data_IF_958043287719
#
_entry.id   IF_958043287719
#
_cell.length_a   1.000
_cell.length_b   1.000
_cell.length_c   1.000
_cell.angle_alpha   90.00
_cell.angle_beta   90.00
_cell.angle_gamma   90.00
#
_symmetry.space_group_name_H-M   'P 1'
#
loop_
_entity.id
_entity.type
_entity.pdbx_description
1 polymer ?
#
# COMPACT_ATOMS: atom_id res chain seq x y z
N UNK A 1 10.91 -12.18 32.11
CA UNK A 1 10.86 -11.83 30.46
C UNK A 1 9.96 -12.72 30.02
N UNK A 2 9.39 -11.64 28.95
CA UNK A 2 8.21 -12.23 28.39
C UNK A 2 8.98 -13.10 27.45
N UNK A 3 8.97 -14.43 26.73
CA UNK A 3 9.83 -14.79 25.55
C UNK A 3 8.78 -14.24 24.32
N UNK A 4 9.62 -13.44 23.75
CA UNK A 4 9.25 -12.67 22.74
C UNK A 4 8.70 -13.50 21.72
N UNK A 5 7.32 -13.35 21.22
CA UNK A 5 6.33 -14.07 20.06
C UNK A 5 7.40 -14.05 18.79
N UNK A 6 8.10 -15.20 18.06
CA UNK A 6 8.35 -15.25 16.99
C UNK A 6 7.92 -15.86 16.56
N UNK A 7 7.08 -14.97 15.28
CA UNK A 7 6.08 -15.60 13.96
C UNK A 7 6.98 -16.88 13.32
N UNK A 8 6.29 -17.80 13.10
CA UNK A 8 6.59 -18.86 12.36
C UNK A 8 6.18 -18.52 10.81
N UNK A 9 7.41 -17.82 10.05
CA UNK A 9 7.18 -17.70 8.56
C UNK A 9 6.63 -19.45 8.16
N UNK A 10 5.29 -19.63 7.57
CA UNK A 10 5.05 -20.29 7.03
C UNK A 10 5.89 -20.98 5.46
N UNK A 11 6.45 -21.71 5.42
CA UNK A 11 7.52 -21.92 4.16
C UNK A 11 6.97 -20.99 3.00
N UNK A 12 5.62 -21.38 2.12
CA UNK A 12 5.07 -20.48 1.41
C UNK A 12 3.39 -20.14 1.66
N UNK A 13 3.70 -18.44 2.09
CA UNK A 13 2.23 -17.77 1.69
C UNK A 13 1.64 -17.71 0.58
N UNK A 14 0.81 -18.61 -0.16
CA UNK A 14 0.28 -18.71 -1.17
C UNK A 14 -0.71 -17.13 -1.65
N UNK A 15 -0.18 -16.60 -1.96
CA UNK A 15 -0.94 -15.09 -2.96
C UNK A 15 -1.18 -15.01 -3.90
N UNK A 16 -2.62 -14.89 -4.36
CA UNK A 16 -2.81 -14.51 -5.70
C UNK A 16 -3.17 -13.25 -6.06
N UNK A 17 -2.42 -12.74 -6.76
CA UNK A 17 -2.39 -11.39 -7.74
C UNK A 17 -2.75 -11.26 -8.70
N UNK A 18 -3.74 -10.49 -8.12
CA UNK A 18 -4.73 -10.21 -9.43
C UNK A 18 -4.40 -8.76 -9.67
N UNK A 19 -3.75 -8.96 -11.43
CA UNK A 19 -3.51 -7.71 -11.77
C UNK A 19 -5.01 -7.13 -12.86
N UNK A 20 -5.43 -5.88 -11.88
CA UNK A 20 -6.87 -5.48 -12.16
C UNK A 20 -6.28 -4.52 -13.47
N UNK A 21 -7.75 -4.42 -14.55
CA UNK A 21 -7.69 -3.52 -15.46
C UNK A 21 -7.70 -2.17 -14.71
N UNK A 22 -7.54 -1.08 -14.53
CA UNK A 22 -7.70 0.24 -14.32
C UNK A 22 -7.68 1.19 -15.12
N UNK A 23 -8.15 0.86 -16.28
CA UNK A 23 -8.46 1.40 -17.84
C UNK A 23 -9.48 2.91 -17.24
N UNK A 24 -10.75 1.94 -17.28
CA UNK A 24 -12.01 2.79 -17.22
C UNK A 24 -11.46 3.71 -15.55
N UNK A 25 -10.83 3.36 -14.81
CA UNK A 25 -10.98 4.75 -13.37
C UNK A 25 -9.59 5.19 -13.86
N UNK A 26 -9.02 5.03 -14.96
CA UNK A 26 -7.78 6.20 -15.55
C UNK A 26 -9.29 6.91 -16.25
N UNK A 27 -9.75 6.29 -17.25
CA UNK A 27 -10.34 7.32 -17.90
C UNK A 27 -11.45 8.35 -17.22
N UNK A 28 -11.72 7.82 -15.96
CA UNK A 28 -12.34 9.05 -15.29
C UNK A 28 -11.71 9.88 -14.87
N UNK A 29 -10.62 9.57 -14.68
CA UNK A 29 -9.63 10.71 -13.90
C UNK A 29 -9.14 11.47 -14.15
N UNK A 30 -9.10 11.17 -16.07
CA UNK A 30 -8.61 11.83 -17.82
C UNK A 30 -9.69 12.76 -17.71
N UNK A 31 -10.74 12.74 -17.74
CA UNK A 31 -12.34 13.51 -17.82
C UNK A 31 -12.57 14.52 -16.68
N UNK A 32 -11.56 14.65 -15.40
CA UNK A 32 -11.64 15.83 -14.48
C UNK A 32 -11.23 17.17 -15.20
N UNK A 33 -12.16 18.27 -15.02
CA UNK A 33 -11.63 19.52 -14.87
C UNK A 33 -10.19 19.63 -13.76
N UNK A 34 -10.09 21.19 -13.57
CA UNK A 34 -8.59 21.31 -12.95
C UNK A 34 -9.23 21.55 -11.61
N UNK A 35 -10.71 21.79 -11.79
CA UNK A 35 -11.37 22.42 -10.00
C UNK A 35 -11.50 21.16 -9.43
N UNK A 36 -12.33 20.43 -10.37
CA UNK A 36 -11.95 18.80 -9.50
C UNK A 36 -10.60 18.10 -9.33
N UNK A 37 -9.53 18.04 -10.02
CA UNK A 37 -8.59 17.67 -9.77
C UNK A 37 -7.61 18.93 -8.62
N UNK A 38 -7.89 20.03 -8.84
CA UNK A 38 -7.67 20.68 -7.19
C UNK A 38 -8.41 20.16 -6.03
N UNK A 39 -9.17 20.21 -5.83
CA UNK A 39 -10.66 19.60 -4.87
C UNK A 39 -10.25 18.46 -4.50
N UNK A 40 -9.56 17.25 -5.60
CA UNK A 40 -9.16 16.18 -5.41
C UNK A 40 -7.91 16.04 -4.25
N UNK A 41 -6.94 16.75 -5.47
CA UNK A 41 -5.81 16.68 -3.99
C UNK A 41 -5.32 17.02 -3.25
N UNK A 42 -6.47 18.31 -2.55
CA UNK A 42 -6.46 19.16 -1.42
C UNK A 42 -7.04 17.88 -0.31
N UNK A 43 -7.97 17.12 -1.06
CA UNK A 43 -8.74 16.23 0.27
C UNK A 43 -7.69 15.45 0.24
N UNK A 44 -6.98 14.74 -1.28
CA UNK A 44 -6.49 13.10 -1.23
C UNK A 44 -4.92 13.05 -1.31
N UNK A 45 -4.73 14.12 -1.70
CA UNK A 45 -3.03 14.49 -2.53
C UNK A 45 -3.17 13.51 -3.68
N UNK A 46 -1.67 13.30 -3.79
CA UNK A 46 -1.33 12.48 -4.71
C UNK A 46 -1.65 10.70 -4.55
N UNK A 47 -2.90 10.88 -4.27
CA UNK A 47 -3.54 9.36 -4.65
C UNK A 47 -3.83 8.83 -5.88
N UNK A 48 -4.29 9.47 -6.41
CA UNK A 48 -4.39 9.30 -8.09
C UNK A 48 -3.19 8.77 -8.51
N UNK A 49 -1.93 9.07 -8.51
CA UNK A 49 -0.63 8.80 -8.74
C UNK A 49 -0.73 7.28 -8.55
N UNK A 50 -1.00 6.56 -7.45
CA UNK A 50 -1.16 5.13 -7.28
C UNK A 50 -1.68 4.40 -8.65
N UNK A 51 -2.50 4.72 -9.07
CA UNK A 51 -3.17 3.98 -10.55
C UNK A 51 -1.96 3.86 -11.15
N UNK A 52 -1.03 4.77 -11.61
CA UNK A 52 0.25 4.71 -12.70
C UNK A 52 1.23 3.75 -12.25
N UNK A 53 1.36 3.58 -10.63
CA UNK A 53 2.55 2.45 -10.30
C UNK A 53 2.39 1.23 -10.84
N UNK A 54 3.17 0.73 -11.03
CA UNK A 54 3.41 -0.47 -12.11
C UNK A 54 3.63 -1.26 -10.98
N UNK A 55 2.81 -2.14 -10.42
CA UNK A 55 3.28 -3.33 -9.27
C UNK A 55 3.98 -4.80 -10.31
N UNK A 56 5.37 -4.92 -9.95
CA UNK A 56 5.85 -5.82 -10.10
C UNK A 56 5.68 -7.12 -9.25
N UNK A 57 4.74 -7.96 -10.01
CA UNK A 57 4.30 -9.26 -9.16
C UNK A 57 5.04 -10.14 -8.19
N UNK A 58 6.54 -10.34 -9.39
CA UNK A 58 7.84 -10.98 -8.65
C UNK A 58 8.01 -9.83 -7.26
N UNK A 59 8.67 -8.91 -7.52
CA UNK A 59 9.04 -7.68 -6.17
C UNK A 59 8.22 -8.02 -5.24
N UNK A 60 7.21 -8.35 -5.59
CA UNK A 60 5.47 -8.17 -4.31
C UNK A 60 5.75 -9.45 -3.67
N UNK A 61 5.95 -10.67 -4.26
CA UNK A 61 5.85 -12.10 -3.84
C UNK A 61 6.83 -11.83 -1.94
N UNK A 62 8.14 -11.35 -2.47
CA UNK A 62 9.06 -11.37 -1.64
C UNK A 62 8.72 -10.36 -0.60
N UNK A 63 8.54 -9.48 -0.26
CA UNK A 63 7.64 -8.68 0.89
C UNK A 63 6.38 -9.77 1.66
N UNK A 64 5.23 -10.19 1.12
CA UNK A 64 4.46 -10.42 1.24
C UNK A 64 4.66 -11.87 1.71
N UNK A 65 5.82 -12.56 2.21
CA UNK A 65 5.73 -13.65 2.75
C UNK A 65 5.86 -12.96 3.99
N UNK A 66 6.50 -11.99 4.40
CA UNK A 66 6.76 -11.11 6.05
C UNK A 66 5.51 -10.51 6.34
N UNK A 67 4.26 -10.70 5.61
CA UNK A 67 2.84 -10.27 5.76
C UNK A 67 1.96 -10.53 6.76
N UNK A 68 1.91 -9.97 7.82
CA UNK A 68 1.16 -10.52 8.95
C UNK A 68 -0.12 -10.04 8.67
N UNK A 69 -1.23 -10.55 8.47
CA UNK A 69 -2.83 -10.08 8.44
C UNK A 69 -3.38 -9.75 9.76
N UNK A 70 -2.79 -10.51 10.81
CA UNK A 70 -3.47 -10.62 11.76
C UNK A 70 -3.62 -9.07 12.61
N UNK A 71 -2.13 -8.44 12.73
CA UNK A 71 -1.58 -7.29 12.93
C UNK A 71 -1.29 -6.03 11.62
N UNK A 72 -1.48 -6.43 10.12
CA UNK A 72 -1.72 -5.65 9.47
C UNK A 72 -0.03 -4.64 9.28
N UNK A 73 0.53 -5.53 9.42
CA UNK A 73 2.76 -5.24 9.47
C UNK A 73 2.92 -6.35 8.91
N UNK A 74 4.05 -5.91 8.16
CA UNK A 74 5.45 -7.03 7.76
C UNK A 74 6.07 -7.43 9.11
N UNK A 75 6.63 -8.70 9.09
CA UNK A 75 6.96 -9.32 10.59
C UNK A 75 8.03 -10.04 10.08
N UNK A 76 9.33 -8.90 10.86
CA UNK A 76 10.60 -9.81 10.26
C UNK A 76 11.36 -10.33 11.87
N UNK A 77 10.74 -11.29 12.40
CA UNK A 77 11.35 -12.25 13.41
C UNK A 77 10.68 -11.12 14.47
N UNK A 78 11.53 -10.55 14.83
CA UNK A 78 11.16 -9.38 16.53
C UNK A 78 10.43 -8.19 16.09
N UNK A 79 11.02 -8.10 14.89
CA UNK A 79 10.65 -6.72 14.42
C UNK A 79 9.61 -6.94 13.61
N UNK A 80 9.02 -5.45 13.84
CA UNK A 80 7.56 -5.11 12.91
C UNK A 80 7.47 -3.57 12.12
N UNK A 81 7.63 -4.08 10.76
CA UNK A 81 7.43 -3.10 9.96
C UNK A 81 6.19 -2.39 9.50
N UNK A 82 5.72 -1.07 9.85
CA UNK A 82 4.53 -0.89 10.01
C UNK A 82 4.92 0.98 9.36
N UNK A 83 4.70 1.35 7.86
CA UNK A 83 4.69 2.36 7.59
C UNK A 83 3.59 3.46 8.68
N UNK A 84 4.00 4.86 9.13
CA UNK A 84 3.61 5.09 9.86
C UNK A 84 2.43 5.96 9.69
N UNK A 85 1.77 6.72 9.60
CA UNK A 85 0.87 7.74 9.50
C UNK A 85 1.61 9.01 8.58
N UNK A 86 2.45 8.86 9.61
CA UNK A 86 3.44 10.10 8.94
C UNK A 86 3.96 10.06 7.63
N UNK A 87 4.79 8.82 7.76
CA UNK A 87 5.22 8.50 6.44
C UNK A 87 4.47 8.03 4.93
N UNK A 88 3.05 7.51 5.17
CA UNK A 88 1.84 7.89 4.19
C UNK A 88 1.58 9.19 3.40
N UNK A 89 1.44 9.97 4.68
CA UNK A 89 1.32 11.38 4.69
C UNK A 89 2.18 12.10 3.74
N UNK A 90 3.59 11.64 4.26
CA UNK A 90 4.84 12.63 3.14
C UNK A 90 4.60 11.71 2.20
N UNK A 91 4.77 10.70 1.65
CA UNK A 91 4.49 9.87 0.24
C UNK A 91 3.46 10.21 -0.14
N UNK A 92 2.10 10.11 0.25
CA UNK A 92 1.31 10.31 -0.67
C UNK A 92 0.85 11.92 -0.70
N UNK A 93 1.82 12.62 0.35
CA UNK A 93 1.37 14.29 0.16
C UNK A 93 -0.42 14.42 0.69
N UNK A 94 -0.85 13.65 0.94
CA UNK A 94 -2.13 14.06 2.26
C UNK A 94 -2.06 15.25 2.91
N UNK A 95 -3.44 15.70 3.03
CA UNK A 95 -3.38 17.10 4.28
C UNK A 95 -3.25 15.56 5.53
N UNK A 96 -2.87 16.63 6.65
CA UNK A 96 -3.13 15.20 7.85
C UNK A 96 -4.55 16.12 8.37
N UNK A 97 -5.12 14.79 8.67
CA UNK A 97 -6.63 15.34 8.92
C UNK A 97 -6.26 15.69 10.13
#
# INVERSE_FOLDING_TARGET
>A
MSEGYTSELWDFTYISVTQNNLQELKEVLAQWDDETKQLFYYNYGDLPYLLDIKVDEHLFRAPAQFWNSAYSCFTFGEVDLVPTIEEYTTLLRCPRI
#
